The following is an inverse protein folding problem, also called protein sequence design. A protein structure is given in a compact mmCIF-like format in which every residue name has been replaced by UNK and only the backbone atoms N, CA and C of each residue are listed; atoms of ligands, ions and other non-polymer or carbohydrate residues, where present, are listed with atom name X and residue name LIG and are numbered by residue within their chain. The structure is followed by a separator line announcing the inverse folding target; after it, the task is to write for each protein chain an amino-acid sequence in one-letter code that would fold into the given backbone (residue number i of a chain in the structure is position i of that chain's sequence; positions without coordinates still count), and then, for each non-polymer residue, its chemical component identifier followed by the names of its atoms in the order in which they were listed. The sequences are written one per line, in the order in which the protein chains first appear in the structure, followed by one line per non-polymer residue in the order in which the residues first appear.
data_IF_252872818739
#
_entry.id   IF_252872818739
#
_cell.length_a   1.000
_cell.length_b   1.000
_cell.length_c   1.000
_cell.angle_alpha   90.00
_cell.angle_beta   90.00
_cell.angle_gamma   90.00
#
_symmetry.space_group_name_H-M   'P 1'
#
loop_
_entity.id
_entity.type
_entity.pdbx_description
1 polymer ?
#
# COMPACT_ATOMS: atom_id res chain seq x y z
N UNK A 1 -0.41 7.54 -3.06
CA UNK A 1 -1.69 6.78 -1.69
C UNK A 1 -2.07 6.19 -2.21
N UNK A 2 -2.40 4.77 -1.64
CA UNK A 2 -3.21 3.65 -2.20
C UNK A 2 -4.68 3.31 -1.14
N UNK A 3 -5.94 3.28 -1.73
CA UNK A 3 -6.84 3.14 -1.00
C UNK A 3 -7.62 2.14 -1.14
N UNK A 4 -7.75 0.49 -0.72
CA UNK A 4 -8.85 -0.89 -0.47
C UNK A 4 -10.03 0.03 -0.05
N UNK A 5 -10.89 -0.46 -0.37
CA UNK A 5 -12.15 -0.95 0.35
C UNK A 5 -12.41 -2.53 0.16
N UNK A 6 -13.40 -3.08 0.97
CA UNK A 6 -13.77 -4.36 0.92
C UNK A 6 -14.93 -4.72 2.30
N UNK A 7 -16.15 -5.31 2.26
CA UNK A 7 -16.82 -5.95 2.83
C UNK A 7 -16.09 -6.40 3.91
N UNK A 8 -16.94 -5.96 5.20
CA UNK A 8 -16.65 -6.37 6.81
C UNK A 8 -16.36 -7.88 6.96
N UNK A 9 -17.30 -8.51 5.90
CA UNK A 9 -17.72 -10.22 5.94
C UNK A 9 -16.07 -10.78 5.35
N UNK A 10 -15.03 -10.16 4.97
CA UNK A 10 -14.05 -10.64 4.45
C UNK A 10 -12.70 -9.86 5.33
N UNK A 11 -12.75 -9.59 6.35
CA UNK A 11 -11.96 -8.55 6.67
C UNK A 11 -10.40 -9.37 7.30
N UNK A 12 -10.95 -10.29 7.47
CA UNK A 12 -9.83 -11.61 8.31
C UNK A 12 -9.14 -12.27 7.11
N UNK A 13 -9.38 -12.56 6.24
CA UNK A 13 -9.26 -13.25 4.97
C UNK A 13 -8.35 -11.58 4.21
N UNK A 14 -8.85 -10.88 4.00
CA UNK A 14 -8.06 -9.65 3.43
C UNK A 14 -6.89 -9.48 4.16
N UNK A 15 -6.57 -9.52 5.94
CA UNK A 15 -5.92 -9.45 7.09
C UNK A 15 -4.59 -10.38 6.72
N UNK A 16 -5.02 -11.78 6.32
CA UNK A 16 -4.20 -12.88 6.38
C UNK A 16 -3.60 -12.22 4.79
N UNK A 17 -4.07 -12.40 3.82
CA UNK A 17 -3.72 -12.50 2.73
C UNK A 17 -2.72 -11.17 2.55
N UNK A 18 -2.99 -10.10 3.07
CA UNK A 18 -2.12 -8.78 3.10
C UNK A 18 -0.83 -9.21 4.16
N UNK A 19 -0.62 -10.23 5.14
CA UNK A 19 0.34 -10.80 5.72
C UNK A 19 1.80 -11.56 4.36
N UNK A 20 0.17 -12.31 4.07
CA UNK A 20 1.03 -13.58 3.18
C UNK A 20 2.02 -12.46 2.31
N UNK A 21 1.64 -11.57 1.89
CA UNK A 21 2.30 -10.61 0.38
C UNK A 21 3.03 -9.94 0.80
N UNK A 22 3.20 -9.22 2.10
CA UNK A 22 4.30 -8.29 2.69
C UNK A 22 5.20 -9.31 3.36
N UNK A 23 5.43 -10.82 3.90
CA UNK A 23 6.29 -11.27 4.15
C UNK A 23 6.82 -11.49 2.06
N UNK A 24 6.47 -12.18 1.36
CA UNK A 24 6.83 -12.44 -0.01
C UNK A 24 7.65 -10.83 -0.69
N UNK A 25 6.61 -10.14 -0.14
CA UNK A 25 7.09 -8.84 -1.15
C UNK A 25 7.41 -7.27 -0.51
N UNK A 26 8.66 -7.40 0.92
CA UNK A 26 8.61 -6.65 1.71
C UNK A 26 9.01 -5.31 1.08
N UNK A 27 8.64 -4.26 1.80
CA UNK A 27 8.63 -3.30 1.42
C UNK A 27 9.88 -2.43 1.15
N UNK A 28 10.66 -2.27 -0.03
CA UNK A 28 11.84 -1.56 -0.68
C UNK A 28 11.98 -0.11 0.01
N UNK A 29 12.72 0.01 1.37
CA UNK A 29 12.86 1.40 1.73
C UNK A 29 13.93 2.37 1.32
N UNK A 30 14.79 1.68 0.43
CA UNK A 30 15.38 2.62 -1.33
C UNK A 30 14.92 3.30 -1.61
N UNK A 31 13.14 3.39 -2.24
CA UNK A 31 12.50 3.97 -3.07
C UNK A 31 11.66 4.84 -1.92
N UNK A 32 10.20 4.39 -0.83
CA UNK A 32 9.84 4.95 -0.32
C UNK A 32 9.91 5.00 0.91
N UNK A 33 9.46 5.69 1.44
CA UNK A 33 9.36 6.03 3.15
C UNK A 33 7.80 6.04 3.34
N UNK A 34 7.80 4.85 4.00
CA UNK A 34 6.08 4.97 4.56
C UNK A 34 6.48 6.44 5.66
N UNK A 35 4.95 6.81 5.46
CA UNK A 35 4.35 7.73 6.51
C UNK A 35 3.51 7.37 7.21
N UNK A 36 2.26 6.61 6.78
CA UNK A 36 1.23 5.87 7.22
C UNK A 36 1.38 4.41 6.46
N UNK A 37 1.68 3.24 7.17
CA UNK A 37 1.50 1.79 6.87
C UNK A 37 0.23 1.34 6.73
N UNK A 38 -1.08 1.99 7.59
CA UNK A 38 -2.49 1.45 7.47
C UNK A 38 -3.32 2.25 8.19
N UNK A 39 -3.71 3.57 7.39
CA UNK A 39 -5.24 4.09 8.24
C UNK A 39 -6.60 3.22 7.78
N UNK A 40 -6.97 2.70 8.68
CA UNK A 40 -8.33 1.34 8.36
C UNK A 40 -9.16 2.36 9.50
N UNK A 41 -10.69 2.53 8.89
CA UNK A 41 -11.55 2.45 8.60
C UNK A 41 -12.85 1.74 8.64
N UNK A 42 -14.04 0.97 9.45
CA UNK A 42 -15.17 0.31 9.38
C UNK A 42 -16.09 1.51 9.26
N UNK A 43 -16.81 1.33 8.11
CA UNK A 43 -18.13 2.07 7.89
C UNK A 43 -19.21 1.45 7.47
N UNK A 44 -19.99 2.15 7.18
CA UNK A 44 -21.48 1.35 6.36
C UNK A 44 -20.89 0.53 5.15
N UNK A 45 -20.37 1.53 4.51
CA UNK A 45 -19.96 0.47 3.30
C UNK A 45 -18.95 -0.52 3.08
N UNK A 46 -18.14 -0.75 4.82
CA UNK A 46 -17.28 -1.90 4.61
C UNK A 46 -15.74 -1.10 5.06
N UNK A 47 -14.89 -2.17 5.11
CA UNK A 47 -13.92 -1.17 5.83
C UNK A 47 -12.49 -0.80 4.49
N UNK A 48 -12.42 0.52 4.62
CA UNK A 48 -11.60 1.24 3.91
C UNK A 48 -10.22 1.48 4.69
N UNK A 49 -9.57 1.15 3.80
CA UNK A 49 -7.87 1.23 4.02
C UNK A 49 -7.08 2.13 3.29
N UNK A 50 -5.86 3.07 4.38
CA UNK A 50 -5.86 4.06 3.60
C UNK A 50 -4.25 3.87 3.52
N UNK A 51 -3.03 3.94 2.58
CA UNK A 51 -1.72 3.34 2.80
C UNK A 51 -0.93 4.76 2.04
N UNK A 52 0.13 5.30 2.81
CA UNK A 52 1.10 6.78 2.70
C UNK A 52 2.14 6.17 2.73
N UNK A 53 2.79 6.49 1.32
CA UNK A 53 4.06 6.34 1.26
C UNK A 53 4.73 7.91 0.66
N UNK A 54 5.95 8.58 0.66
CA UNK A 54 6.48 9.29 0.00
C UNK A 54 8.11 8.99 -0.55
N UNK A 55 7.62 8.78 -1.97
CA UNK A 55 8.66 8.52 -2.65
C UNK A 55 10.20 9.26 -2.51
N UNK A 56 10.97 8.72 -2.50
CA UNK A 56 12.26 9.14 -2.16
C UNK A 56 12.96 10.45 -3.56
N UNK A 57 13.33 11.59 -3.23
CA UNK A 57 13.41 12.34 -3.97
C UNK A 57 14.45 11.73 -5.01
N UNK A 58 14.37 11.74 -6.97
CA UNK A 58 15.21 11.30 -7.81
C UNK A 58 14.71 9.76 -7.77
N UNK A 59 14.14 8.98 -7.16
CA UNK A 59 13.36 8.10 -7.44
C UNK A 59 11.89 7.96 -8.31
N UNK A 60 11.32 8.90 -8.31
CA UNK A 60 10.63 9.50 -9.84
C UNK A 60 11.13 9.35 -10.74
N UNK A 61 12.10 10.03 -10.75
CA UNK A 61 12.46 10.77 -12.10
C UNK A 61 13.10 9.64 -12.83
N UNK A 62 14.21 8.92 -12.27
CA UNK A 62 14.86 7.15 -12.71
C UNK A 62 13.73 6.19 -12.99
N UNK A 63 12.50 6.49 -12.10
CA UNK A 63 11.33 5.46 -13.14
C UNK A 63 10.68 6.02 -14.37
N UNK A 64 10.76 7.47 -14.40
CA UNK A 64 10.31 7.93 -15.66
C UNK A 64 11.03 7.67 -17.03
N UNK A 65 12.59 8.02 -16.78
CA UNK A 65 13.64 7.63 -17.06
C UNK A 65 13.24 6.11 -18.35
N UNK A 66 13.11 5.26 -17.14
CA UNK A 66 13.13 3.65 -17.52
C UNK A 66 12.03 3.36 -18.22
N UNK A 67 10.76 4.20 -18.38
CA UNK A 67 9.90 3.96 -19.15
C UNK A 67 9.65 4.84 -20.24
N UNK A 68 10.94 5.49 -20.87
CA UNK A 68 10.67 6.33 -22.34
C UNK A 68 11.02 5.24 -23.10
N UNK A 69 11.03 5.14 -24.24
CA UNK A 69 11.24 4.07 -25.32
C UNK A 69 12.82 5.24 -26.38
#
# INVERSE_FOLDING_TARGET
MTTAIYPLSVADDVGKKFLEVAKKFPPDRSLAKTIVQAAVKATTEGITVIALNEVKPGKVVEALERTEI
#
